data_IF_001806330615
#
_entry.id   IF_001806330615
#
_cell.length_a   1.000
_cell.length_b   1.000
_cell.length_c   1.000
_cell.angle_alpha   90.00
_cell.angle_beta   90.00
_cell.angle_gamma   90.00
#
_symmetry.space_group_name_H-M   'P 1'
#
loop_
_entity.id
_entity.type
_entity.pdbx_description
1 polymer ?
#
# COMPACT_ATOMS: atom_id res chain seq x y z
N UNK A 1 -4.59 26.56 44.53
CA UNK A 1 -3.95 25.28 44.70
C UNK A 1 -4.64 24.06 44.28
N UNK A 2 -4.36 23.38 43.01
CA UNK A 2 -4.14 22.02 42.07
C UNK A 2 -5.58 21.52 42.13
N UNK A 3 -6.34 21.82 40.81
CA UNK A 3 -7.72 21.15 39.84
C UNK A 3 -7.13 19.62 40.22
N UNK A 4 -8.34 18.52 40.32
CA UNK A 4 -8.08 17.80 39.57
C UNK A 4 -8.09 17.26 38.09
N UNK A 5 -7.59 16.44 37.58
CA UNK A 5 -7.56 15.72 36.08
C UNK A 5 -8.39 15.17 35.58
N UNK A 6 -9.16 15.41 33.97
CA UNK A 6 -10.20 15.41 33.50
C UNK A 6 -10.48 13.84 32.81
N UNK A 7 -9.64 13.16 32.82
CA UNK A 7 -10.10 11.85 32.15
C UNK A 7 -11.25 10.83 32.80
N UNK A 8 -12.15 11.14 32.03
CA UNK A 8 -13.91 10.39 32.38
C UNK A 8 -13.95 11.18 30.70
N UNK A 9 -15.09 9.77 29.76
CA UNK A 9 -15.95 10.00 28.69
C UNK A 9 -14.79 10.03 27.26
N UNK A 10 -14.31 8.77 27.13
CA UNK A 10 -14.94 8.49 25.51
C UNK A 10 -15.07 7.31 25.33
N UNK A 11 -15.22 6.09 26.30
CA UNK A 11 -15.79 5.05 26.07
C UNK A 11 -17.08 4.88 25.13
N UNK A 12 -16.91 3.56 23.82
CA UNK A 12 -18.15 2.89 23.67
C UNK A 12 -18.09 2.93 21.78
N UNK A 13 -17.95 1.24 21.33
CA UNK A 13 -18.35 1.10 19.97
C UNK A 13 -16.84 0.86 19.14
N UNK A 14 -16.66 -0.02 18.46
CA UNK A 14 -17.12 -1.34 18.16
C UNK A 14 -16.14 -2.89 18.62
N UNK A 15 -16.60 -3.88 19.23
CA UNK A 15 -16.25 -5.40 19.22
C UNK A 15 -17.28 -5.97 17.88
N UNK A 16 -16.47 -5.95 16.85
CA UNK A 16 -17.41 -7.28 16.26
C UNK A 16 -15.64 -8.47 15.97
N UNK A 17 -16.49 -9.38 16.53
CA UNK A 17 -15.51 -11.10 16.46
C UNK A 17 -14.52 -10.89 14.39
N UNK A 18 -13.41 -11.53 14.82
CA UNK A 18 -13.02 -11.98 13.30
C UNK A 18 -12.02 -13.25 14.34
N UNK A 19 -12.90 -14.59 13.74
CA UNK A 19 -12.80 -15.53 14.37
C UNK A 19 -11.42 -15.41 13.38
N UNK A 20 -10.18 -16.00 13.80
CA UNK A 20 -9.16 -16.66 13.63
C UNK A 20 -8.91 -17.59 12.50
N UNK A 21 -8.78 -17.27 11.15
CA UNK A 21 -8.26 -18.36 10.18
C UNK A 21 -6.53 -18.54 10.12
N UNK A 22 -6.30 -19.74 10.52
CA UNK A 22 -4.54 -19.86 10.30
C UNK A 22 -3.59 -20.13 9.44
N UNK A 23 -2.79 -18.91 8.60
CA UNK A 23 -1.90 -19.76 7.74
C UNK A 23 -0.57 -19.37 7.91
N UNK A 24 0.35 -20.44 7.65
CA UNK A 24 1.47 -20.23 7.80
C UNK A 24 2.76 -19.65 6.63
N UNK A 25 3.26 -18.35 7.05
CA UNK A 25 4.43 -17.82 6.03
C UNK A 25 5.25 -18.28 5.80
N UNK A 26 6.00 -18.86 4.73
CA UNK A 26 7.49 -18.82 4.43
C UNK A 26 8.20 -17.14 4.29
N UNK A 27 9.51 -17.40 4.40
CA UNK A 27 10.16 -16.04 4.25
C UNK A 27 11.28 -15.95 2.89
N UNK A 28 12.21 -14.97 2.60
CA UNK A 28 12.64 -14.41 1.41
C UNK A 28 14.06 -14.56 1.59
N UNK A 29 15.09 -14.96 0.85
CA UNK A 29 16.38 -14.56 0.13
C UNK A 29 16.66 -13.75 -0.76
N UNK A 30 17.39 -13.43 -1.38
CA UNK A 30 17.85 -12.38 -2.39
C UNK A 30 18.31 -12.41 -4.34
N UNK A 31 18.48 -11.58 -5.10
CA UNK A 31 18.32 -11.37 -6.09
C UNK A 31 19.92 -10.75 -6.61
N UNK A 32 19.71 -11.44 -8.16
CA UNK A 32 20.37 -10.21 -9.39
C UNK A 32 20.09 -10.62 -10.84
N UNK A 33 20.28 -9.72 -11.08
CA UNK A 33 19.55 -9.28 -12.54
C UNK A 33 20.61 -9.60 -13.43
N UNK A 34 20.76 -9.57 -15.03
CA UNK A 34 19.95 -8.72 -16.37
C UNK A 34 19.73 -9.54 -17.27
N UNK A 35 19.35 -9.05 -18.62
CA UNK A 35 18.45 -8.00 -19.39
C UNK A 35 17.76 -8.46 -20.30
N UNK A 36 16.86 -7.26 -21.38
CA UNK A 36 16.03 -7.75 -22.17
C UNK A 36 16.20 -7.58 -23.70
N UNK A 37 14.71 -8.01 -24.40
CA UNK A 37 14.35 -7.06 -25.77
C UNK A 37 12.75 -7.36 -26.24
N UNK A 38 11.96 -6.95 -26.62
CA UNK A 38 11.47 -5.90 -28.14
C UNK A 38 10.28 -6.65 -28.61
N UNK A 39 9.41 -5.99 -29.54
CA UNK A 39 8.50 -5.19 -29.28
C UNK A 39 7.73 -5.98 -31.19
N UNK A 40 5.99 -5.74 -31.25
CA UNK A 40 5.41 -4.86 -32.05
C UNK A 40 4.38 -5.25 -32.04
N UNK A 41 3.34 -3.99 -32.85
CA UNK A 41 2.27 -4.13 -32.60
C UNK A 41 0.97 -4.87 -34.07
N UNK A 42 -0.06 -4.42 -34.17
CA UNK A 42 -1.16 -3.83 -33.57
C UNK A 42 -2.58 -3.37 -34.85
N UNK A 43 -3.86 -2.56 -34.37
CA UNK A 43 -4.81 -2.01 -35.66
C UNK A 43 -6.25 -1.69 -35.28
N UNK A 44 -6.55 -0.87 -35.33
CA UNK A 44 -7.65 -0.59 -34.71
C UNK A 44 -9.39 -0.14 -36.30
N UNK A 45 -10.63 -0.04 -35.35
CA UNK A 45 -11.60 0.64 -36.52
C UNK A 45 -12.23 1.46 -35.29
N UNK A 46 -12.95 2.24 -35.64
CA UNK A 46 -13.84 3.22 -35.00
C UNK A 46 -15.03 3.54 -36.00
N UNK A 47 -16.07 3.83 -34.73
CA UNK A 47 -17.14 5.50 -34.86
C UNK A 47 -18.45 4.50 -33.69
N UNK A 48 -17.96 4.73 -32.67
CA UNK A 48 -19.20 5.72 -31.77
C UNK A 48 -18.61 6.89 -30.81
N UNK A 49 -17.87 7.46 -31.74
CA UNK A 49 -16.64 7.84 -31.34
C UNK A 49 -16.61 8.99 -29.72
N UNK A 50 -17.50 9.74 -29.97
CA UNK A 50 -17.46 11.03 -28.95
C UNK A 50 -17.93 10.79 -27.26
N UNK A 51 -18.55 10.21 -27.62
CA UNK A 51 -19.59 9.59 -26.25
C UNK A 51 -18.67 8.64 -25.60
N UNK A 52 -18.87 7.50 -26.58
CA UNK A 52 -17.84 6.47 -26.18
C UNK A 52 -16.54 7.09 -25.47
N UNK A 53 -15.81 7.85 -26.41
CA UNK A 53 -14.82 8.60 -25.94
C UNK A 53 -14.88 8.95 -24.92
N UNK A 54 -15.99 9.95 -24.35
CA UNK A 54 -15.95 10.72 -23.62
C UNK A 54 -16.05 10.18 -22.01
N UNK A 55 -17.30 8.69 -22.26
CA UNK A 55 -17.12 7.70 -20.83
C UNK A 55 -15.97 6.96 -21.00
N UNK A 56 -15.42 6.52 -22.26
CA UNK A 56 -14.06 5.77 -22.13
C UNK A 56 -13.16 6.29 -21.99
N UNK A 57 -12.30 7.91 -22.23
CA UNK A 57 -11.73 8.58 -21.44
C UNK A 57 -11.97 9.15 -19.95
N UNK A 58 -13.34 9.09 -19.73
CA UNK A 58 -13.59 9.04 -18.27
C UNK A 58 -12.82 7.55 -17.26
N UNK A 59 -13.32 6.43 -18.08
CA UNK A 59 -13.07 5.16 -17.23
C UNK A 59 -11.65 4.82 -17.43
N UNK A 60 -10.96 5.49 -18.82
CA UNK A 60 -9.46 5.73 -18.85
C UNK A 60 -8.74 6.56 -17.34
N UNK A 61 -9.40 7.69 -17.40
CA UNK A 61 -8.92 8.57 -16.22
C UNK A 61 -9.02 7.53 -14.91
N UNK A 62 -10.39 6.88 -14.98
CA UNK A 62 -10.80 6.48 -13.42
C UNK A 62 -9.82 5.29 -12.81
N UNK A 63 -9.68 4.49 -14.22
CA UNK A 63 -8.58 3.74 -14.16
C UNK A 63 -6.49 3.65 -14.16
N UNK A 64 -6.99 4.49 -14.42
CA UNK A 64 -5.53 5.42 -14.43
C UNK A 64 -5.62 6.06 -12.76
N UNK A 65 -6.26 6.83 -12.48
CA UNK A 65 -5.98 6.78 -10.75
C UNK A 65 -6.21 6.10 -10.05
N UNK A 66 -6.91 4.74 -10.32
CA UNK A 66 -6.85 3.48 -9.31
C UNK A 66 -5.58 3.12 -9.42
N UNK A 67 -4.64 2.81 -10.86
CA UNK A 67 -3.30 2.32 -10.66
C UNK A 67 -2.32 3.35 -10.27
N UNK A 68 -2.67 4.74 -9.82
CA UNK A 68 -1.65 5.42 -9.29
C UNK A 68 -1.54 5.84 -7.90
N UNK A 69 -2.17 4.83 -7.13
CA UNK A 69 -2.16 4.30 -5.78
C UNK A 69 -1.13 3.31 -5.96
N UNK A 70 -1.06 2.34 -6.82
CA UNK A 70 0.33 1.06 -6.85
C UNK A 70 1.52 2.31 -7.50
N UNK A 71 1.52 3.02 -7.92
CA UNK A 71 2.58 3.57 -8.26
C UNK A 71 3.95 4.06 -7.27
N UNK A 72 3.30 4.46 -6.35
CA UNK A 72 4.15 4.56 -4.67
C UNK A 72 4.84 3.49 -4.68
N UNK A 73 4.23 2.08 -5.04
CA UNK A 73 4.77 1.06 -4.17
C UNK A 73 6.56 0.83 -5.01
N UNK A 74 5.63 0.65 -6.82
CA UNK A 74 7.17 -0.07 -7.57
C UNK A 74 8.48 1.04 -7.41
N UNK A 75 8.13 2.18 -6.91
CA UNK A 75 9.37 3.16 -7.21
C UNK A 75 10.23 3.49 -7.88
N UNK A 76 9.61 3.00 -9.96
CA UNK A 76 9.94 2.93 -11.26
C UNK A 76 9.44 4.26 -11.51
N UNK A 77 10.03 5.82 -11.93
CA UNK A 77 9.45 6.65 -12.67
C UNK A 77 9.09 5.78 -14.08
N UNK A 78 9.97 5.35 -14.49
CA UNK A 78 9.52 4.36 -15.92
C UNK A 78 8.38 3.48 -15.92
N UNK A 79 7.56 2.75 -14.56
CA UNK A 79 7.07 1.71 -14.46
C UNK A 79 5.52 2.35 -15.63
N UNK A 80 5.01 1.49 -16.31
CA UNK A 80 3.87 1.37 -16.69
C UNK A 80 2.57 2.29 -15.96
N UNK A 81 1.85 3.20 -15.79
CA UNK A 81 0.56 3.68 -15.18
C UNK A 81 -0.72 3.67 -15.73
N UNK A 82 -0.72 3.69 -17.25
CA UNK A 82 -2.02 3.73 -18.02
C UNK A 82 -2.57 2.62 -18.67
N UNK A 83 -1.90 1.43 -18.57
CA UNK A 83 -2.32 0.11 -18.63
C UNK A 83 -2.21 -1.24 -17.82
N UNK A 84 -3.41 -1.76 -17.51
CA UNK A 84 -2.54 -2.96 -16.54
C UNK A 84 -1.35 -3.63 -16.50
N UNK A 85 -1.54 -4.12 -17.81
CA UNK A 85 0.03 -4.45 -18.22
C UNK A 85 1.09 -3.75 -17.60
N UNK A 86 1.89 -4.51 -16.78
CA UNK A 86 3.57 -3.15 -16.23
C UNK A 86 4.09 -3.07 -17.07
N UNK A 87 4.72 -3.72 -18.36
CA UNK A 87 5.63 -4.14 -19.40
C UNK A 87 6.81 -4.79 -19.00
N UNK A 88 7.11 -5.29 -17.76
CA UNK A 88 7.40 -6.34 -16.76
C UNK A 88 7.20 -7.74 -17.81
N UNK A 89 8.83 -7.92 -18.20
CA UNK A 89 8.78 -9.56 -18.30
C UNK A 89 7.81 -10.71 -17.50
N UNK A 90 7.16 -11.37 -17.87
CA UNK A 90 6.43 -12.16 -17.40
C UNK A 90 7.13 -12.87 -16.01
N UNK A 91 8.64 -13.71 -16.47
CA UNK A 91 9.36 -14.26 -16.10
C UNK A 91 10.47 -13.70 -14.80
N UNK A 92 10.64 -12.87 -15.05
CA UNK A 92 10.97 -11.53 -14.19
C UNK A 92 9.90 -11.28 -13.63
N UNK A 93 8.89 -10.84 -13.66
CA UNK A 93 7.83 -11.08 -12.29
C UNK A 93 7.59 -12.11 -11.79
N UNK A 94 7.33 -13.21 -12.11
CA UNK A 94 7.21 -14.20 -11.66
C UNK A 94 8.26 -14.50 -10.44
N UNK A 95 9.49 -14.78 -10.88
CA UNK A 95 11.11 -14.54 -9.92
C UNK A 95 10.36 -12.99 -8.29
N UNK A 96 9.90 -12.30 -8.48
CA UNK A 96 9.65 -11.41 -7.60
C UNK A 96 8.35 -12.00 -7.05
N UNK A 97 7.18 -12.66 -7.58
CA UNK A 97 6.31 -13.30 -6.70
C UNK A 97 6.55 -13.76 -6.16
N UNK A 98 7.56 -15.28 -6.56
CA UNK A 98 8.50 -16.00 -5.77
C UNK A 98 8.68 -16.22 -4.73
N UNK A 99 9.95 -14.98 -5.35
CA UNK A 99 11.26 -14.34 -4.14
C UNK A 99 10.48 -13.19 -2.77
N UNK A 100 9.65 -12.41 -3.00
CA UNK A 100 9.13 -11.26 -2.00
C UNK A 100 8.21 -11.81 -1.63
N UNK A 101 7.45 -12.41 -2.11
CA UNK A 101 5.99 -12.71 -2.25
C UNK A 101 5.34 -13.98 -1.70
N UNK A 102 6.19 -14.97 -2.08
CA UNK A 102 6.48 -16.66 -2.04
C UNK A 102 4.55 -16.34 -3.08
N UNK A 103 4.32 -16.50 -3.80
CA UNK A 103 3.70 -16.46 -4.76
C UNK A 103 4.29 -17.25 -5.89
N UNK A 104 3.47 -18.48 -6.12
CA UNK A 104 3.80 -19.18 -7.32
C UNK A 104 2.36 -20.11 -8.23
N UNK A 105 1.72 -19.76 -7.20
CA UNK A 105 0.64 -19.94 -8.02
C UNK A 105 -0.58 -19.09 -8.06
N UNK A 106 -1.91 -18.95 -9.07
CA UNK A 106 -2.75 -18.77 -9.11
C UNK A 106 -3.25 -18.15 -7.56
N UNK A 107 -3.68 -19.72 -6.71
CA UNK A 107 -4.46 -19.60 -5.33
C UNK A 107 -3.71 -19.01 -4.87
N UNK A 108 -2.02 -18.97 -4.24
CA UNK A 108 -1.53 -17.93 -3.04
C UNK A 108 -1.58 -16.59 -3.77
N UNK A 109 -1.04 -16.55 -4.91
CA UNK A 109 -1.93 -14.83 -5.48
C UNK A 109 -2.99 -14.23 -4.86
N UNK A 110 -4.52 -15.16 -5.01
CA UNK A 110 -5.76 -15.01 -4.97
C UNK A 110 -5.55 -14.83 -2.71
N UNK A 111 -4.81 -15.55 -2.23
CA UNK A 111 -4.60 -15.62 -0.79
C UNK A 111 -4.34 -14.20 -0.49
N UNK A 112 -3.08 -14.21 -1.40
CA UNK A 112 -2.20 -12.37 -0.71
C UNK A 112 -3.23 -11.53 -0.89
N UNK A 113 -3.81 -11.31 -2.03
CA UNK A 113 -4.68 -10.24 -2.03
C UNK A 113 -5.94 -10.09 -1.46
N UNK A 114 -6.83 -11.68 -1.27
CA UNK A 114 -7.59 -11.40 -0.38
C UNK A 114 -7.00 -10.91 1.87
N UNK A 115 -5.64 -11.46 1.76
CA UNK A 115 -5.32 -10.85 2.88
C UNK A 115 -4.66 -8.98 2.97
N UNK A 116 -4.58 -8.54 1.44
CA UNK A 116 -4.20 -7.64 1.62
C UNK A 116 -5.63 -6.35 1.35
N UNK A 117 -6.53 -7.13 1.04
CA UNK A 117 -7.54 -6.33 0.54
C UNK A 117 -8.48 -6.22 2.17
N UNK A 118 -8.58 -7.08 3.31
CA UNK A 118 -9.44 -7.16 4.11
C UNK A 118 -8.37 -6.71 5.78
N UNK A 119 -7.03 -7.14 5.52
CA UNK A 119 -6.40 -7.19 7.24
C UNK A 119 -5.10 -6.60 6.55
N UNK A 120 -4.39 -6.92 5.74
CA UNK A 120 -3.07 -6.19 5.59
C UNK A 120 -2.44 -5.99 6.82
N UNK A 121 -1.14 -5.42 6.55
CA UNK A 121 -0.56 -4.74 7.92
C UNK A 121 -1.05 -3.63 8.39
N UNK A 122 -2.09 -3.12 8.05
CA UNK A 122 -2.59 -1.85 9.14
C UNK A 122 -3.82 -2.79 9.93
N UNK A 123 -4.04 -4.14 10.05
CA UNK A 123 -3.94 -5.02 11.55
C UNK A 123 -3.38 -4.67 12.53
N UNK A 124 -1.81 -4.77 12.42
CA UNK A 124 -0.72 -4.61 12.90
C UNK A 124 -0.59 -3.08 13.86
N UNK A 125 -0.76 -1.97 12.66
CA UNK A 125 -0.46 -0.66 12.55
C UNK A 125 -0.95 0.02 14.39
N UNK A 126 -2.34 -0.25 14.70
CA UNK A 126 -2.64 0.69 15.74
C UNK A 126 -1.81 0.42 17.28
N UNK A 127 -1.50 -1.81 17.14
CA UNK A 127 -0.73 -1.92 18.34
C UNK A 127 0.69 -1.20 18.14
N UNK A 128 1.04 -1.19 17.08
CA UNK A 128 2.78 -0.61 17.08
C UNK A 128 2.98 0.75 17.13
N UNK A 129 1.41 1.75 17.00
CA UNK A 129 1.41 2.84 17.41
C UNK A 129 1.40 3.24 18.71
N UNK A 130 0.80 2.29 19.50
CA UNK A 130 -0.19 2.16 20.96
C UNK A 130 1.81 1.71 21.74
N UNK A 131 2.26 0.81 21.42
CA UNK A 131 3.68 0.64 22.25
C UNK A 131 4.37 1.44 21.90
N UNK A 132 4.62 2.03 21.07
CA UNK A 132 5.61 2.90 20.06
C UNK A 132 5.65 4.07 20.75
N UNK A 133 4.24 5.06 21.34
CA UNK A 133 4.13 6.26 21.73
C UNK A 133 3.33 6.40 23.30
N UNK A 134 3.34 5.39 23.47
CA UNK A 134 2.61 5.15 24.97
C UNK A 134 3.19 4.67 25.88
N UNK A 135 3.76 3.13 25.47
CA UNK A 135 4.63 2.13 26.57
C UNK A 135 6.32 2.66 26.61
N UNK A 136 7.13 3.24 27.47
CA UNK A 136 8.44 2.85 27.56
C UNK A 136 8.98 2.14 27.32
N UNK A 137 10.37 2.11 26.86
CA UNK A 137 11.00 1.50 25.85
C UNK A 137 11.30 0.13 26.65
N UNK A 138 11.54 0.40 27.88
CA UNK A 138 12.04 -1.24 28.76
C UNK A 138 10.75 -1.79 29.05
N UNK A 139 9.51 -1.55 28.68
CA UNK A 139 8.56 -2.04 29.16
C UNK A 139 7.79 -2.49 28.29
N UNK A 140 8.40 -2.40 26.86
CA UNK A 140 7.86 -2.49 25.44
C UNK A 140 7.57 -4.44 25.55
N UNK A 141 8.96 -4.97 25.66
CA UNK A 141 8.35 -6.57 25.42
C UNK A 141 7.53 -7.34 26.25
N UNK A 142 7.77 -6.76 27.24
CA UNK A 142 6.45 -7.12 28.52
C UNK A 142 4.65 -6.87 27.60
N UNK A 143 4.65 -5.58 27.41
CA UNK A 143 3.21 -5.40 26.20
C UNK A 143 3.49 -6.17 25.07
N UNK A 144 4.59 -6.64 24.51
CA UNK A 144 4.37 -7.22 22.99
C UNK A 144 3.51 -8.50 23.65
N UNK A 145 4.68 -9.27 24.41
CA UNK A 145 4.35 -10.68 24.96
C UNK A 145 2.40 -10.83 26.09
N UNK A 146 2.07 -9.68 26.01
CA UNK A 146 0.42 -9.93 26.50
C UNK A 146 -0.36 -9.16 25.80
N UNK A 147 0.23 -9.47 24.20
CA UNK A 147 -0.69 -9.29 22.92
C UNK A 147 -1.32 -10.89 22.83
N UNK A 148 -0.22 -11.35 22.98
CA UNK A 148 -0.95 -13.22 23.05
C UNK A 148 -0.66 -13.16 21.31
N UNK A 149 -2.19 -14.58 21.02
CA UNK A 149 -2.43 -15.16 19.93
C UNK A 149 -2.71 -14.35 19.05
N UNK A 150 -3.21 -12.98 19.16
CA UNK A 150 -3.83 -11.96 18.55
C UNK A 150 -2.55 -11.41 17.26
N UNK A 151 -1.46 -11.41 17.37
CA UNK A 151 -0.10 -11.44 16.71
C UNK A 151 1.29 -11.97 17.01
N UNK A 152 2.07 -11.97 16.04
CA UNK A 152 3.52 -12.66 15.82
C UNK A 152 3.90 -11.27 16.91
N UNK A 153 4.36 -11.82 17.59
CA UNK A 153 5.29 -10.90 18.86
C UNK A 153 6.94 -10.56 18.24
N UNK A 154 7.18 -11.43 17.45
CA UNK A 154 9.01 -11.19 16.38
C UNK A 154 8.71 -9.96 15.68
N UNK A 155 7.18 -9.86 14.69
CA UNK A 155 6.62 -9.45 14.40
C UNK A 155 6.38 -8.01 14.58
N UNK A 156 5.92 -7.87 15.33
CA UNK A 156 5.05 -6.86 16.17
C UNK A 156 6.66 -5.98 16.71
N UNK A 157 7.44 -6.60 17.36
CA UNK A 157 8.57 -5.90 17.91
C UNK A 157 9.84 -5.45 16.73
N UNK A 158 9.76 -6.05 15.75
CA UNK A 158 10.43 -5.61 14.54
C UNK A 158 10.03 -4.36 13.77
N UNK A 159 8.22 -4.54 13.82
CA UNK A 159 7.59 -3.01 13.37
C UNK A 159 7.51 -1.51 14.05
N UNK A 160 7.68 -2.45 15.41
CA UNK A 160 8.18 -0.87 16.43
C UNK A 160 9.24 -0.51 16.34
N UNK A 161 10.73 -1.30 16.35
CA UNK A 161 11.88 -0.66 16.32
C UNK A 161 11.61 -0.16 14.79
N UNK A 162 11.09 -0.64 13.79
CA UNK A 162 11.48 -0.08 12.36
C UNK A 162 11.10 1.20 12.35
N UNK A 163 9.84 1.63 13.06
CA UNK A 163 9.11 2.49 13.29
C UNK A 163 9.91 3.34 13.69
N UNK A 164 10.29 3.13 14.89
CA UNK A 164 10.91 3.93 15.91
C UNK A 164 12.03 4.56 15.16
N UNK A 165 13.08 3.93 14.63
CA UNK A 165 14.50 4.03 14.36
C UNK A 165 14.24 4.88 12.52
N UNK A 166 12.80 4.91 11.96
CA UNK A 166 12.62 5.52 10.47
C UNK A 166 11.84 6.85 10.71
N UNK A 167 11.59 7.26 12.34
CA UNK A 167 10.96 8.66 12.05
C UNK A 167 11.28 9.39 12.48
N UNK A 168 12.73 10.16 12.91
CA UNK A 168 14.30 11.07 12.22
C UNK A 168 13.52 11.50 10.67
N UNK A 169 13.47 9.93 9.76
CA UNK A 169 13.93 10.40 8.52
C UNK A 169 12.40 10.80 7.87
N UNK A 170 11.20 10.35 8.53
CA UNK A 170 10.16 10.72 8.06
C UNK A 170 9.81 12.41 8.27
N UNK A 171 10.22 12.52 9.72
CA UNK A 171 10.45 14.19 10.01
C UNK A 171 10.88 14.82 9.31
N UNK A 172 12.35 14.63 8.89
CA UNK A 172 13.02 15.03 8.45
C UNK A 172 12.77 15.60 6.82
N UNK A 173 11.53 14.38 6.49
CA UNK A 173 10.97 14.82 4.86
C UNK A 173 9.95 16.08 4.95
N UNK A 174 9.87 16.22 5.93
CA UNK A 174 8.47 17.39 5.80
C UNK A 174 7.47 16.49 5.33
N UNK A 175 6.99 15.91 4.95
CA UNK A 175 5.70 14.68 4.43
C UNK A 175 4.79 14.48 5.79
N UNK A 176 5.49 13.79 6.65
CA UNK A 176 4.74 14.08 8.29
C UNK A 176 4.38 14.84 8.49
N UNK A 177 2.90 15.86 8.51
CA UNK A 177 2.56 17.30 8.94
C UNK A 177 2.18 16.97 10.62
N UNK A 178 1.65 15.68 10.85
CA UNK A 178 0.52 15.76 12.19
C UNK A 178 0.23 14.14 12.96
N UNK A 179 -0.11 14.60 13.69
CA UNK A 179 -0.57 13.35 14.74
C UNK A 179 -1.84 12.66 13.48
N UNK A 180 -2.86 13.17 13.01
CA UNK A 180 -3.51 12.79 11.84
C UNK A 180 -3.16 12.01 11.18
N UNK A 181 -1.91 12.13 10.43
CA UNK A 181 -1.72 11.11 9.61
C UNK A 181 -1.02 10.22 10.24
N UNK A 182 -0.70 9.84 11.22
CA UNK A 182 -0.44 8.55 12.07
C UNK A 182 -1.80 7.82 12.77
N UNK A 183 -2.85 8.55 12.84
CA UNK A 183 -3.98 7.97 13.01
C UNK A 183 -4.51 7.74 11.99
N UNK A 184 -4.53 7.75 10.76
CA UNK A 184 -4.86 7.84 9.56
C UNK A 184 -4.65 6.82 8.86
N UNK A 185 -2.66 5.62 9.43
CA UNK A 185 -2.65 4.54 9.63
C UNK A 185 -2.05 4.20 7.92
N UNK A 186 -1.84 3.11 7.95
CA UNK A 186 -0.81 2.29 6.80
C UNK A 186 -2.05 1.59 5.55
N UNK A 187 -3.05 2.11 5.43
CA UNK A 187 -3.88 1.70 4.24
C UNK A 187 -3.33 2.01 2.88
N UNK A 188 -3.27 2.65 2.61
CA UNK A 188 -2.46 2.98 1.24
C UNK A 188 -1.32 2.36 1.07
N UNK A 189 0.18 1.68 1.55
CA UNK A 189 0.70 0.67 2.04
C UNK A 189 0.40 -0.54 1.47
N UNK A 190 -0.79 -0.81 2.08
CA UNK A 190 -1.55 -2.16 1.71
C UNK A 190 -2.39 -2.48 0.33
N UNK A 191 -2.89 -1.13 -0.20
CA UNK A 191 -3.42 -1.33 -1.02
C UNK A 191 -2.54 -0.90 -2.55
N UNK A 192 -1.70 -0.04 -2.26
CA UNK A 192 -0.74 0.09 -3.47
C UNK A 192 0.23 -1.29 -3.38
N UNK A 193 -0.05 -2.39 -2.85
CA UNK A 193 1.00 -3.85 -2.99
C UNK A 193 0.07 -4.67 -3.33
N UNK A 194 -1.24 -4.31 -3.09
CA UNK A 194 -2.27 -5.57 -3.30
C UNK A 194 -2.73 -5.46 -5.26
N UNK A 195 -2.61 -3.64 -5.59
CA UNK A 195 -2.57 -3.40 -7.31
C UNK A 195 -1.29 -4.03 -7.38
N UNK A 196 0.26 -3.45 -6.56
CA UNK A 196 1.32 -4.16 -7.09
C UNK A 196 1.24 -5.80 -7.77
N UNK A 197 0.75 -6.70 -6.64
CA UNK A 197 0.70 -7.92 -6.90
C UNK A 197 -0.89 -8.28 -8.25
N UNK A 198 -1.64 -7.80 -7.72
CA UNK A 198 -2.93 -7.71 -9.16
C UNK A 198 -2.20 -7.59 -10.24
N UNK A 199 -1.59 -6.88 -10.64
CA UNK A 199 -0.62 -6.79 -12.49
C UNK A 199 0.15 -7.77 -12.12
N UNK A 200 1.25 -8.11 -11.20
CA UNK A 200 1.98 -8.83 -11.40
C UNK A 200 1.33 -10.38 -11.47
N UNK A 201 0.45 -10.88 -10.89
CA UNK A 201 -0.27 -12.07 -11.20
C UNK A 201 -1.15 -12.19 -12.62
N UNK A 202 -1.36 -10.83 -13.22
CA UNK A 202 -1.91 -10.93 -14.53
C UNK A 202 -1.14 -11.17 -15.58
N UNK A 203 0.26 -10.53 -15.38
CA UNK A 203 1.27 -10.71 -16.09
C UNK A 203 1.42 -11.85 -16.52
N UNK A 204 1.87 -13.00 -15.43
CA UNK A 204 2.01 -14.38 -15.01
C UNK A 204 0.70 -15.30 -15.66
N UNK A 205 0.09 -14.77 -15.62
CA UNK A 205 -1.19 -15.33 -16.39
C UNK A 205 -2.06 -15.91 -15.16
N UNK A 206 -1.40 -15.56 -13.73
CA UNK A 206 -2.24 -16.43 -12.81
C UNK A 206 -3.43 -16.31 -12.75
N UNK A 207 -3.98 -14.71 -13.11
CA UNK A 207 -5.59 -14.50 -13.38
C UNK A 207 -5.86 -13.96 -14.68
N UNK A 208 -6.98 -13.50 -14.69
CA UNK A 208 -8.05 -13.09 -15.61
C UNK A 208 -7.73 -11.09 -15.88
N UNK A 209 -7.72 -10.48 -16.56
CA UNK A 209 -8.04 -9.16 -16.52
C UNK A 209 -8.96 -8.48 -15.71
N UNK A 210 -9.99 -9.08 -15.66
CA UNK A 210 -11.67 -9.05 -14.81
C UNK A 210 -10.88 -8.71 -13.49
N UNK A 211 -10.60 -10.16 -13.45
CA UNK A 211 -10.26 -10.44 -11.49
C UNK A 211 -8.95 -9.36 -11.54
N UNK A 212 -7.96 -8.94 -11.94
CA UNK A 212 -6.94 -8.30 -12.00
C UNK A 212 -7.72 -6.71 -11.86
N UNK A 213 -8.75 -6.28 -12.48
CA UNK A 213 -9.04 -5.10 -12.44
C UNK A 213 -10.27 -5.07 -11.29
N UNK A 214 -11.00 -5.44 -10.61
CA UNK A 214 -11.79 -6.09 -9.54
C UNK A 214 -10.97 -5.99 -8.51
N UNK A 215 -10.05 -6.38 -8.02
CA UNK A 215 -8.76 -6.15 -7.11
C UNK A 215 -8.49 -4.91 -6.96
N UNK A 216 -7.84 -4.11 -8.37
CA UNK A 216 -7.33 -2.77 -8.29
C UNK A 216 -8.72 -1.78 -7.63
N UNK A 217 -9.81 -2.02 -8.29
CA UNK A 217 -10.68 -0.49 -8.38
C UNK A 217 -11.09 -0.74 -7.10
N UNK A 218 -11.42 -2.03 -6.09
CA UNK A 218 -11.08 -2.27 -4.66
C UNK A 218 -10.21 -1.50 -4.16
N UNK A 219 -9.01 -1.93 -4.34
CA UNK A 219 -8.07 -0.86 -3.91
C UNK A 219 -8.12 0.33 -3.20
N UNK A 220 -7.87 0.70 -4.50
CA UNK A 220 -8.15 2.21 -5.14
C UNK A 220 -9.63 3.15 -4.18
N UNK A 221 -10.75 2.20 -4.91
CA UNK A 221 -11.88 2.66 -3.81
C UNK A 221 -11.29 2.74 -1.86
N UNK A 222 -11.49 1.85 -1.63
CA UNK A 222 -10.78 1.45 -0.21
C UNK A 222 -9.88 2.72 0.36
N UNK A 223 -8.90 3.31 -0.68
CA UNK A 223 -8.43 5.11 -0.29
C UNK A 223 -8.67 5.58 -0.63
N UNK A 224 -9.47 6.01 -1.86
CA UNK A 224 -10.48 7.52 -2.18
C UNK A 224 -11.50 7.85 -0.78
N UNK A 225 -11.69 6.47 -0.51
CA UNK A 225 -12.76 6.53 1.00
C UNK A 225 -12.55 7.17 2.61
N UNK A 226 -11.54 7.01 2.17
CA UNK A 226 -10.28 7.24 3.85
C UNK A 226 -9.47 8.65 3.30
N UNK A 227 -9.30 9.19 2.11
CA UNK A 227 -8.02 9.57 1.99
C UNK A 227 -8.98 11.18 1.23
N UNK A 228 -7.86 12.42 1.31
CA UNK A 228 -8.66 13.66 0.53
C UNK A 228 -7.46 14.17 -0.66
N UNK A 229 -6.36 13.26 -0.62
CA UNK A 229 -5.23 13.99 -1.73
C UNK A 229 -4.33 12.85 -1.63
N UNK A 230 -3.33 13.00 -2.62
CA UNK A 230 -2.17 12.48 -2.76
C UNK A 230 -1.11 12.48 -1.83
N UNK A 231 -1.17 13.78 -1.55
CA UNK A 231 -0.13 13.80 0.06
C UNK A 231 -0.60 12.89 0.75
N UNK A 232 -1.62 12.92 1.23
CA UNK A 232 -2.16 11.53 2.25
C UNK A 232 -2.21 9.94 2.26
N UNK A 233 -2.30 10.00 0.55
CA UNK A 233 -1.91 8.85 -0.20
C UNK A 233 0.02 8.31 0.17
N UNK A 234 0.79 9.17 0.15
CA UNK A 234 1.75 9.45 0.00
C UNK A 234 2.07 9.00 1.44
N UNK A 235 1.54 9.81 2.51
CA UNK A 235 2.28 9.16 4.11
C UNK A 235 1.70 8.28 4.76
N UNK A 236 0.45 7.77 4.37
CA UNK A 236 0.06 6.62 4.88
C UNK A 236 1.00 5.27 3.92
N UNK A 237 1.48 5.24 2.72
CA UNK A 237 2.18 4.40 2.44
C UNK A 237 3.67 4.22 2.94
N UNK A 238 4.36 5.73 2.97
CA UNK A 238 5.15 5.79 3.45
C UNK A 238 5.46 5.41 4.72
N UNK A 239 4.83 5.94 5.83
CA UNK A 239 4.28 5.20 7.62
C UNK A 239 4.85 3.43 7.12
N UNK A 240 3.81 2.93 6.41
CA UNK A 240 3.62 1.60 6.12
C UNK A 240 5.00 0.84 5.53
N UNK A 241 5.98 1.15 4.57
CA UNK A 241 7.06 1.41 4.45
C UNK A 241 7.73 1.32 5.69
N UNK A 242 7.95 2.50 5.80
CA UNK A 242 8.85 2.07 7.21
C UNK A 242 8.18 1.74 8.30
N UNK A 243 7.42 1.22 8.66
CA UNK A 243 7.02 -0.33 9.72
C UNK A 243 7.29 -1.10 9.67
N UNK A 244 7.36 -1.20 7.66
CA UNK A 244 7.78 -2.47 7.68
C UNK A 244 9.09 -3.27 7.31
N UNK A 245 10.08 -1.98 6.76
CA UNK A 245 10.95 -2.63 6.36
C UNK A 245 12.20 -1.57 6.92
N UNK A 246 12.00 -0.65 8.34
CA UNK A 246 12.84 0.43 8.79
C UNK A 246 13.24 1.86 7.85
N UNK A 247 14.59 1.96 8.57
CA UNK A 247 15.48 2.83 8.16
C UNK A 247 15.96 2.42 6.67
N UNK A 248 17.27 3.51 6.78
CA UNK A 248 18.03 2.81 5.66
C UNK A 248 18.07 3.64 4.38
N UNK A 249 18.89 3.09 3.26
CA UNK A 249 18.83 3.85 1.80
C UNK A 249 17.80 3.52 0.66
N UNK A 250 17.00 1.99 1.36
CA UNK A 250 15.70 1.55 0.80
C UNK A 250 14.23 3.01 1.31
N UNK A 251 14.03 3.60 2.21
CA UNK A 251 13.52 4.38 2.60
C UNK A 251 13.91 5.77 2.35
N UNK A 252 15.16 5.87 2.30
CA UNK A 252 15.81 7.35 1.51
C UNK A 252 14.80 7.35 0.04
N UNK A 253 15.15 6.34 -0.68
CA UNK A 253 14.57 6.04 -2.12
C UNK A 253 13.43 6.44 -2.29
N UNK A 254 12.85 5.66 -1.53
CA UNK A 254 11.12 6.01 -1.45
C UNK A 254 10.72 7.22 -1.04
N UNK A 255 11.18 8.05 -0.15
CA UNK A 255 10.87 9.10 0.22
C UNK A 255 11.48 10.22 -0.88
N UNK A 256 13.07 10.10 -1.76
CA UNK A 256 12.84 11.12 -2.71
C UNK A 256 11.65 10.54 -3.86
N UNK A 257 11.62 9.57 -4.11
CA UNK A 257 10.59 9.02 -5.11
C UNK A 257 9.32 9.85 -5.07
N UNK A 258 8.49 9.95 -3.70
CA UNK A 258 7.28 10.46 -3.28
C UNK A 258 7.42 11.79 -3.64
N UNK A 259 8.30 12.40 -3.00
CA UNK A 259 8.59 14.18 -3.27
C UNK A 259 8.51 14.24 -4.49
N UNK A 260 9.58 13.50 -5.66
CA UNK A 260 9.20 13.40 -7.25
C UNK A 260 8.08 13.51 -7.49
N UNK A 261 7.07 12.05 -7.01
CA UNK A 261 5.49 11.90 -7.27
C UNK A 261 4.75 13.36 -7.37
N UNK A 262 5.06 13.96 -5.72
CA UNK A 262 3.97 14.88 -5.53
C UNK A 262 4.42 16.72 -5.79
N UNK A 263 5.71 16.57 -5.99
CA UNK A 263 6.18 18.02 -6.35
C UNK A 263 6.59 18.31 -8.01
N UNK A 264 6.57 17.14 -8.58
CA UNK A 264 7.67 16.85 -10.48
C UNK A 264 5.87 17.50 -11.03
N UNK A 265 6.05 18.55 -12.05
CA UNK A 265 4.99 18.70 -12.29
C UNK A 265 4.01 18.08 -14.00
N UNK A 266 5.50 17.13 -14.38
CA UNK A 266 5.42 15.93 -15.12
C UNK A 266 5.01 14.47 -14.42
N UNK A 267 4.64 14.82 -13.14
CA UNK A 267 4.14 13.44 -12.45
C UNK A 267 3.22 12.79 -12.85
N UNK A 268 2.66 11.79 -13.40
CA UNK A 268 1.27 11.69 -13.48
C UNK A 268 0.44 11.61 -12.23
N UNK A 269 1.27 11.50 -10.77
CA UNK A 269 -0.10 11.72 -9.59
C UNK A 269 -0.54 13.54 -10.02
N UNK A 270 0.32 14.48 -10.12
CA UNK A 270 0.19 15.48 -10.60
C UNK A 270 -1.25 16.13 -11.94
N UNK A 271 -0.89 15.16 -12.84
CA UNK A 271 -1.69 15.50 -14.24
C UNK A 271 -3.34 15.01 -13.80
N UNK A 272 -3.38 13.88 -13.03
CA UNK A 272 -4.62 13.33 -12.69
C UNK A 272 -5.23 14.03 -11.53
N UNK A 273 -6.31 14.45 -11.53
CA UNK A 273 -7.04 15.15 -10.29
C UNK A 273 -7.51 14.25 -8.92
N UNK A 274 -7.00 14.16 -8.13
CA UNK A 274 -7.53 13.08 -6.95
C UNK A 274 -9.12 12.76 -6.63
N UNK A 275 -9.78 11.97 -7.27
CA UNK A 275 -10.86 11.71 -6.87
C UNK A 275 -11.06 11.05 -5.69
N UNK A 276 -11.60 12.56 -4.31
CA UNK A 276 -11.86 11.90 -3.59
C UNK A 276 -13.24 11.48 -3.58
N UNK A 277 -13.56 10.06 -3.01
CA UNK A 277 -14.98 9.27 -3.29
C UNK A 277 -16.35 10.90 -2.67
N UNK A 278 -16.63 10.86 -3.82
CA UNK A 278 -17.95 11.51 -3.36
C UNK A 278 -17.95 11.26 -2.76
N UNK A 279 -18.67 11.76 -0.44
CA UNK A 279 -19.41 11.15 -0.13
C UNK A 279 -20.82 11.71 -0.60
N UNK A 280 -21.60 10.43 -1.03
CA UNK A 280 -23.07 10.33 -2.00
C UNK A 280 -23.64 10.62 -0.32
N UNK A 281 -24.47 11.60 0.22
CA UNK A 281 -25.75 11.55 0.82
C UNK A 281 -26.94 11.43 0.58
#
# INVERSE_FOLDING_TARGET
MRSLPWFVCAGVLAVVASAACRWRKPGVPPTALPPAAKHGPGLQGHVCSQAIEGKAASAIGERTCSLLVGFLHDARPTLNVSTLATGVDPHTQAGVLAADWHIRTAGEARGTLAWLLEEGHRALYPQVCRILFSVPRTAREREIVLLNDSFDPVRLAHCIDNLERAMPDLRASRLLGSRVDLARGVLAWDMSRAIHVARAAYDCGMQTEAQAWAVIEQAASQVFAQMASWQEVAVSYLLGRAMWAGPGAGLQRQLAFVRHCLDDSHSPMRGVRYHAARHGV
#
